data_IF_115234186459
#
_entry.id   IF_115234186459
#
_cell.length_a   1.000
_cell.length_b   1.000
_cell.length_c   1.000
_cell.angle_alpha   90.00
_cell.angle_beta   90.00
_cell.angle_gamma   90.00
#
_symmetry.space_group_name_H-M   'P 1'
#
loop_
_entity.id
_entity.type
_entity.pdbx_description
1 polymer ?
#
# COMPACT_ATOMS: atom_id res chain seq x y z
N UNK A 1 -10.07 14.98 1.29
CA UNK A 1 -8.28 15.86 1.34
C UNK A 1 -7.64 14.64 0.88
N UNK A 2 -6.59 14.84 0.27
CA UNK A 2 -5.81 13.93 -0.41
C UNK A 2 -4.93 14.01 0.57
N UNK A 3 -4.16 12.65 0.53
CA UNK A 3 -2.86 12.03 1.75
C UNK A 3 -1.95 12.89 1.24
N UNK A 4 -1.09 13.96 1.75
CA UNK A 4 0.28 14.40 1.59
C UNK A 4 1.22 13.83 0.76
N UNK A 5 1.09 12.18 1.68
CA UNK A 5 2.49 11.31 0.98
C UNK A 5 1.92 10.47 0.13
N UNK A 6 0.89 10.72 -0.61
CA UNK A 6 -0.03 9.59 -1.08
C UNK A 6 -0.47 10.30 -2.69
N UNK A 7 -0.16 9.97 -3.99
CA UNK A 7 -1.71 10.81 -4.12
C UNK A 7 -2.31 9.50 -5.75
N UNK A 8 -3.33 9.33 -5.21
CA UNK A 8 -3.50 7.91 -5.50
C UNK A 8 -4.28 8.75 -7.53
N UNK A 9 -3.99 8.34 -8.26
CA UNK A 9 -3.95 8.30 -9.57
C UNK A 9 -5.41 8.32 -10.45
N UNK A 10 -5.78 6.91 -10.05
CA UNK A 10 -6.86 6.42 -11.09
C UNK A 10 -7.31 5.60 -9.77
N UNK A 11 -9.26 5.52 -8.90
CA UNK A 11 -9.60 4.92 -8.22
C UNK A 11 -10.72 4.43 -9.60
N UNK A 12 -10.07 2.63 -9.47
CA UNK A 12 -11.31 2.25 -10.20
C UNK A 12 -11.84 1.02 -9.42
N UNK A 13 -11.93 -0.01 -9.86
CA UNK A 13 -12.11 -1.29 -9.00
C UNK A 13 -10.81 -1.62 -8.18
N UNK A 14 -11.19 -1.69 -7.01
CA UNK A 14 -9.69 -2.18 -5.88
C UNK A 14 -9.17 -3.51 -6.06
N UNK A 15 -8.02 -3.62 -6.46
CA UNK A 15 -7.44 -4.45 -6.63
C UNK A 15 -6.54 -5.27 -5.27
N UNK A 16 -6.89 -6.49 -5.11
CA UNK A 16 -6.74 -6.92 -3.80
C UNK A 16 -5.61 -7.72 -3.62
N UNK A 17 -5.38 -8.34 -4.44
CA UNK A 17 -4.35 -9.24 -4.78
C UNK A 17 -3.39 -9.30 -4.54
N UNK A 18 -2.41 -8.21 -4.81
CA UNK A 18 -0.98 -7.82 -4.22
C UNK A 18 -1.26 -7.70 -2.32
N UNK A 19 -2.32 -7.36 -1.76
CA UNK A 19 -2.26 -7.08 -0.32
C UNK A 19 -3.29 -8.86 0.10
N UNK A 20 -3.55 -9.51 -0.43
CA UNK A 20 -3.56 -11.26 -0.33
C UNK A 20 -2.69 -12.25 -0.17
N UNK A 21 -1.59 -11.37 -0.59
CA UNK A 21 -0.34 -12.48 -1.10
C UNK A 21 0.88 -11.59 0.12
N UNK A 22 0.59 -10.52 0.79
CA UNK A 22 1.27 -10.14 1.73
C UNK A 22 0.91 -10.04 2.90
N UNK A 23 -0.10 -10.10 3.47
CA UNK A 23 -0.86 -10.01 4.50
C UNK A 23 -1.66 -11.21 4.91
N UNK A 24 -1.91 -11.98 5.94
CA UNK A 24 -3.11 -12.76 6.17
C UNK A 24 -3.84 -12.50 6.05
N UNK A 25 -5.07 -13.61 5.97
CA UNK A 25 -6.67 -12.87 5.02
C UNK A 25 -7.39 -12.16 6.84
N UNK A 26 -6.83 -12.66 8.04
CA UNK A 26 -7.37 -11.84 8.98
C UNK A 26 -7.05 -10.63 8.98
N UNK A 27 -5.51 -9.90 8.59
CA UNK A 27 -5.60 -8.69 8.42
C UNK A 27 -6.13 -7.58 7.26
N UNK A 28 -6.78 -8.39 6.07
CA UNK A 28 -7.40 -7.81 4.96
C UNK A 28 -8.58 -6.50 5.53
N UNK A 29 -9.22 -6.79 6.83
CA UNK A 29 -10.00 -5.60 6.75
C UNK A 29 -9.41 -5.06 7.57
N UNK A 30 -8.35 -4.79 7.92
CA UNK A 30 -7.67 -3.67 8.54
C UNK A 30 -7.24 -2.52 7.44
N UNK A 31 -7.46 -2.77 6.12
CA UNK A 31 -6.84 -2.23 5.28
C UNK A 31 -7.94 -1.63 3.64
N UNK A 32 -7.71 -0.47 3.78
CA UNK A 32 -8.76 0.57 2.74
C UNK A 32 -7.86 0.83 1.47
N UNK A 33 -8.82 -0.27 0.44
CA UNK A 33 -7.90 0.82 -0.85
C UNK A 33 -8.45 2.04 -1.13
N UNK A 34 -6.33 2.55 -1.64
CA UNK A 34 -6.73 4.15 -1.99
C UNK A 34 -6.51 4.42 -3.18
N UNK A 35 -6.51 3.24 -4.14
CA UNK A 35 -6.31 3.90 -5.82
C UNK A 35 -4.73 3.38 -5.92
N UNK A 36 -4.52 3.68 -6.99
CA UNK A 36 -3.06 3.37 -7.34
C UNK A 36 -2.26 4.19 -7.86
N UNK A 37 -0.97 4.74 -8.01
CA UNK A 37 0.29 5.28 -8.65
C UNK A 37 0.72 4.67 -9.51
N UNK A 38 0.31 4.71 -10.64
CA UNK A 38 1.10 4.03 -11.78
C UNK A 38 0.95 2.56 -11.65
N UNK A 39 2.25 1.63 -11.47
CA UNK A 39 1.70 0.39 -11.44
C UNK A 39 2.00 0.15 -10.03
N UNK A 40 1.47 0.80 -8.90
CA UNK A 40 1.91 0.93 -7.32
C UNK A 40 0.21 0.67 -6.97
N UNK A 41 -0.18 -0.21 -6.19
CA UNK A 41 -1.12 -0.75 -5.39
C UNK A 41 -1.15 0.13 -4.30
N UNK A 42 -2.21 0.99 -3.78
CA UNK A 42 -1.81 1.69 -2.67
C UNK A 42 -3.36 1.33 -1.34
N UNK A 43 -2.80 1.41 -0.20
CA UNK A 43 -3.73 0.39 0.71
C UNK A 43 -3.01 0.96 2.05
N UNK A 44 -4.33 1.34 3.19
CA UNK A 44 -4.12 2.80 4.27
C UNK A 44 -4.79 1.77 5.44
N UNK A 45 -3.20 1.54 6.17
CA UNK A 45 -4.02 0.74 7.47
C UNK A 45 -4.91 1.45 8.22
N UNK A 46 -5.90 0.74 8.47
CA UNK A 46 -7.40 1.49 9.60
C UNK A 46 -6.55 2.01 10.94
N UNK A 47 -5.34 1.30 11.59
CA UNK A 47 -5.40 1.82 12.58
C UNK A 47 -4.34 2.64 12.73
N UNK A 48 -3.03 2.31 12.07
CA UNK A 48 -1.75 2.71 11.95
C UNK A 48 -1.96 4.12 10.85
N UNK A 49 -2.55 4.28 10.10
CA UNK A 49 -2.92 5.10 9.11
C UNK A 49 -2.03 5.01 8.36
N UNK A 50 -1.06 4.70 8.19
CA UNK A 50 0.11 4.23 7.13
C UNK A 50 -0.21 3.26 5.93
N UNK A 51 0.66 3.31 5.04
CA UNK A 51 0.50 2.84 3.54
C UNK A 51 1.38 1.84 3.37
N UNK A 52 0.56 1.21 2.94
CA UNK A 52 1.07 -0.35 2.44
C UNK A 52 1.09 -0.41 1.05
N UNK A 53 2.29 0.28 0.24
CA UNK A 53 1.87 0.43 -1.00
C UNK A 53 3.00 -1.08 -1.73
N UNK A 54 2.28 -1.51 -2.84
CA UNK A 54 2.78 -2.91 -3.42
C UNK A 54 2.22 -2.77 -5.35
N UNK A 55 3.42 -3.32 -5.65
CA UNK A 55 3.38 -3.01 -6.82
C UNK A 55 2.20 -4.55 -7.39
N UNK A 56 2.00 -4.04 -8.62
CA UNK A 56 1.19 -4.91 -9.36
C UNK A 56 1.55 -6.35 -9.47
N UNK A 57 2.35 -6.38 -9.73
CA UNK A 57 3.08 -7.79 -9.74
C UNK A 57 3.12 -8.32 -8.19
N UNK A 58 2.47 -8.06 -6.96
CA UNK A 58 2.77 -8.64 -5.94
C UNK A 58 3.85 -8.80 -5.30
N UNK A 59 5.10 -8.60 -6.17
CA UNK A 59 6.55 -9.11 -5.68
C UNK A 59 7.25 -8.02 -5.39
N UNK A 60 6.93 -6.56 -5.32
CA UNK A 60 7.95 -5.23 -5.17
C UNK A 60 6.91 -4.34 -4.14
N UNK A 61 7.78 -4.15 -3.26
CA UNK A 61 7.09 -2.97 -1.87
C UNK A 61 7.61 -1.30 -2.03
N UNK A 62 6.85 -0.90 -1.90
CA UNK A 62 7.52 0.80 -1.77
C UNK A 62 7.16 1.67 -0.57
N UNK A 63 7.92 2.16 -0.13
CA UNK A 63 8.18 3.89 0.70
C UNK A 63 7.55 4.79 0.11
N UNK A 64 6.43 6.07 -0.10
CA UNK A 64 6.59 7.22 -0.14
C UNK A 64 7.53 7.88 0.39
N UNK A 65 8.75 8.52 0.11
CA UNK A 65 9.74 9.39 0.48
C UNK A 65 9.57 10.50 -0.16
N UNK A 66 9.88 11.71 0.40
CA UNK A 66 10.10 12.88 -0.57
C UNK A 66 9.79 13.13 -2.10
N UNK A 67 8.38 12.86 -1.74
CA UNK A 67 7.75 12.79 -3.21
C UNK A 67 8.10 11.48 -4.39
N UNK A 68 8.96 10.78 -3.47
CA UNK A 68 8.57 9.39 -4.52
C UNK A 68 8.80 8.12 -4.00
N UNK A 69 8.31 7.10 -4.66
CA UNK A 69 8.44 6.08 -4.40
C UNK A 69 9.43 5.53 -4.35
N UNK A 70 9.94 4.50 -3.02
CA UNK A 70 11.28 4.17 -2.97
C UNK A 70 11.02 2.62 -2.64
N UNK A 71 11.62 1.67 -3.41
CA UNK A 71 11.73 -0.06 -3.35
C UNK A 71 12.48 -0.48 -2.12
N UNK A 72 11.56 -0.85 -1.22
CA UNK A 72 12.05 -1.59 0.36
C UNK A 72 11.74 -2.92 0.15
N UNK A 73 12.02 -3.57 1.17
CA UNK A 73 11.91 -4.91 1.46
C UNK A 73 10.21 -5.15 1.71
N UNK A 74 9.81 -6.70 1.89
CA UNK A 74 8.53 -6.60 2.53
C UNK A 74 8.52 -6.37 3.91
N UNK A 75 9.44 -7.13 4.71
CA UNK A 75 9.56 -6.67 6.08
C UNK A 75 9.65 -5.59 6.22
N UNK A 76 10.79 -4.82 5.51
CA UNK A 76 10.32 -3.07 6.20
C UNK A 76 8.89 -2.62 5.86
N UNK A 77 8.48 -2.66 4.82
CA UNK A 77 7.32 -2.16 4.48
C UNK A 77 6.19 -2.94 5.27
N UNK A 78 6.18 -4.09 5.93
CA UNK A 78 4.81 -5.17 7.08
C UNK A 78 5.44 -4.25 8.41
N UNK A 79 6.55 -4.31 8.65
CA UNK A 79 6.88 -3.22 9.96
C UNK A 79 6.46 -1.94 9.73
N UNK A 80 6.48 -1.06 8.99
CA UNK A 80 6.47 -0.10 8.70
C UNK A 80 4.78 0.15 8.87
N UNK A 81 4.20 -0.30 8.35
CA UNK A 81 2.38 -0.25 8.26
C UNK A 81 2.53 -0.70 9.61
N UNK A 82 2.55 -1.84 10.21
CA UNK A 82 1.94 -1.95 11.50
C UNK A 82 2.24 -1.38 12.46
N UNK A 83 3.32 -0.37 12.54
CA UNK A 83 3.83 0.39 13.92
C UNK A 83 2.87 1.73 13.89
#
# INVERSE_FOLDING_TARGET
>A
MTDPNQVAVIVGEPNWAPLERAVPATELENFMYMGRAGEIELYKHRITRRYLNIGRNSQTFYQYLNGEYAEVSQAAALEYVRS
#
